data_IF_295259569857
#
_entry.id   IF_295259569857
#
_cell.length_a   1.000
_cell.length_b   1.000
_cell.length_c   1.000
_cell.angle_alpha   90.00
_cell.angle_beta   90.00
_cell.angle_gamma   90.00
#
_symmetry.space_group_name_H-M   'P 1'
#
loop_
_entity.id
_entity.type
_entity.pdbx_description
1 polymer ?
#
# COMPACT_ATOMS: atom_id res chain seq x y z
N UNK A 1 -15.22 9.03 20.28
CA UNK A 1 -15.54 8.70 19.68
C UNK A 1 -14.88 8.59 19.11
N UNK A 2 -14.51 8.95 18.68
CA UNK A 2 -13.49 8.55 18.40
C UNK A 2 -12.98 7.85 17.99
N UNK A 3 -13.13 7.22 17.75
CA UNK A 3 -12.48 6.23 17.20
C UNK A 3 -11.03 6.61 16.41
N UNK A 4 -9.98 5.90 16.67
CA UNK A 4 -9.23 5.85 16.29
C UNK A 4 -9.20 5.84 14.93
N UNK A 5 -9.15 6.95 13.85
CA UNK A 5 -8.25 6.25 12.63
C UNK A 5 -7.62 5.60 11.83
N UNK A 6 -6.31 5.19 12.60
CA UNK A 6 -5.26 4.24 12.16
C UNK A 6 -6.13 3.18 11.91
N UNK A 7 -7.53 2.72 12.32
CA UNK A 7 -7.73 1.55 11.59
C UNK A 7 -8.44 1.11 11.13
N UNK A 8 -8.41 2.63 10.20
CA UNK A 8 -9.00 3.11 8.44
C UNK A 8 -7.94 3.24 7.61
N UNK A 9 -7.06 3.45 8.04
CA UNK A 9 -5.95 3.35 7.01
C UNK A 9 -5.31 1.58 6.58
N UNK A 10 -5.29 1.52 5.56
CA UNK A 10 -5.34 0.11 5.17
C UNK A 10 -4.15 0.59 3.74
N UNK A 11 -2.71 0.49 3.94
CA UNK A 11 -2.01 0.20 3.29
C UNK A 11 -2.24 -0.76 1.91
N UNK A 12 -2.01 -2.03 2.32
CA UNK A 12 -2.66 -2.84 1.75
C UNK A 12 -4.10 -3.01 0.76
N UNK A 13 -4.68 -2.55 1.00
CA UNK A 13 -6.10 -2.14 -0.08
C UNK A 13 -5.46 -1.34 -0.91
N UNK A 14 -4.43 0.18 -0.14
CA UNK A 14 -4.59 1.04 -1.54
C UNK A 14 -3.16 0.77 -2.37
N UNK A 15 -2.66 -0.11 -1.76
CA UNK A 15 -2.07 -0.70 -2.92
C UNK A 15 -2.57 -2.21 -3.92
N UNK A 16 -3.33 -2.52 -3.14
CA UNK A 16 -4.02 -3.15 -4.35
C UNK A 16 -4.97 -2.59 -5.21
N UNK A 17 -6.32 -1.40 -4.69
CA UNK A 17 -6.65 -0.30 -5.38
C UNK A 17 -5.86 0.15 -6.69
N UNK A 18 -4.30 0.76 -6.12
CA UNK A 18 -3.81 1.37 -7.83
C UNK A 18 -3.08 0.04 -8.43
N UNK A 19 -2.98 -0.79 -7.77
CA UNK A 19 -2.69 -1.84 -8.96
C UNK A 19 -3.67 -2.28 -10.11
N UNK A 20 -5.11 -2.38 -9.36
CA UNK A 20 -5.84 -2.49 -10.09
C UNK A 20 -6.48 -1.20 -11.36
N UNK A 21 -6.10 -0.25 -10.67
CA UNK A 21 -6.31 0.70 -11.33
C UNK A 21 -5.80 1.20 -12.52
N UNK A 22 -4.39 0.45 -12.38
CA UNK A 22 -3.49 0.64 -13.44
C UNK A 22 -3.65 -0.36 -14.51
N UNK A 23 -4.58 -1.64 -14.34
CA UNK A 23 -4.71 -2.85 -15.07
C UNK A 23 -3.34 -3.97 -15.14
N UNK A 24 -2.76 -3.67 -14.24
CA UNK A 24 -1.95 -4.72 -13.97
C UNK A 24 -2.15 -5.85 -12.65
N UNK A 25 -1.94 -7.27 -13.37
CA UNK A 25 -2.11 -8.19 -11.99
C UNK A 25 -1.03 -8.53 -10.84
N UNK A 26 -1.53 -9.15 -9.77
CA UNK A 26 -0.70 -9.33 -8.88
C UNK A 26 0.55 -10.07 -8.86
N UNK A 27 0.66 -11.37 -9.99
CA UNK A 27 1.79 -11.96 -10.89
C UNK A 27 2.03 -10.89 -11.20
N UNK A 28 2.40 -10.11 -11.82
CA UNK A 28 3.04 -8.60 -12.60
C UNK A 28 3.80 -8.42 -11.20
N UNK A 29 2.92 -7.80 -10.60
CA UNK A 29 3.52 -6.98 -9.17
C UNK A 29 4.39 -8.02 -8.38
N UNK A 30 4.45 -9.41 -8.42
CA UNK A 30 5.18 -9.92 -7.70
C UNK A 30 6.53 -10.36 -7.97
N UNK A 31 6.43 -9.84 -9.19
CA UNK A 31 7.69 -9.93 -10.63
C UNK A 31 8.47 -9.06 -10.22
N UNK A 32 7.90 -7.95 -10.17
CA UNK A 32 8.33 -6.77 -9.88
C UNK A 32 9.30 -6.94 -8.87
N UNK A 33 8.81 -6.87 -7.63
CA UNK A 33 9.45 -7.00 -6.53
C UNK A 33 10.02 -8.15 -5.92
N UNK A 34 9.85 -9.29 -6.55
CA UNK A 34 11.17 -10.20 -6.23
C UNK A 34 10.08 -11.26 -5.36
N UNK A 35 9.06 -11.16 -5.54
CA UNK A 35 7.86 -12.18 -4.48
C UNK A 35 7.34 -13.02 -5.13
N UNK A 36 7.02 -13.99 -4.21
CA UNK A 36 5.87 -14.61 -4.85
C UNK A 36 4.30 -14.16 -4.70
N UNK A 37 3.24 -14.60 -5.55
CA UNK A 37 1.58 -14.00 -5.27
C UNK A 37 1.18 -14.67 -4.33
N UNK A 38 1.59 -15.33 -3.87
CA UNK A 38 0.89 -15.89 -2.37
C UNK A 38 1.40 -14.64 -1.51
N UNK A 39 2.79 -14.69 -1.25
CA UNK A 39 3.46 -13.19 -0.53
C UNK A 39 2.85 -12.22 -0.57
N UNK A 40 2.42 -11.82 -2.18
CA UNK A 40 1.89 -10.09 -2.31
C UNK A 40 0.17 -10.26 -1.89
N UNK A 41 -0.40 -11.64 -1.58
CA UNK A 41 -1.86 -11.34 -1.82
C UNK A 41 -2.14 -11.17 0.23
N UNK A 42 -0.88 -11.65 0.62
CA UNK A 42 -0.80 -11.79 2.28
C UNK A 42 -0.43 -10.17 2.77
N UNK A 43 0.58 -9.45 1.41
CA UNK A 43 0.53 -7.64 1.81
C UNK A 43 -0.63 -7.22 1.65
N UNK A 44 -1.29 -7.52 0.91
CA UNK A 44 -2.72 -6.85 0.17
C UNK A 44 -3.44 -6.71 1.83
N UNK A 45 -3.21 -7.77 2.77
CA UNK A 45 -4.21 -8.08 3.61
C UNK A 45 -3.93 -7.02 4.94
N UNK A 46 -2.19 -6.88 4.63
CA UNK A 46 -1.51 -5.96 6.18
C UNK A 46 -2.21 -4.72 5.72
N UNK A 47 -1.99 -4.16 7.05
CA UNK A 47 -2.30 -2.88 7.04
C UNK A 47 -1.37 -1.74 7.26
N UNK A 48 -0.29 -1.60 7.60
CA UNK A 48 1.14 -1.71 7.32
C UNK A 48 2.09 -2.45 6.74
N UNK A 49 3.14 -1.63 5.50
CA UNK A 49 3.86 -2.57 4.78
C UNK A 49 5.40 -1.32 4.96
N UNK A 50 5.98 -2.75 5.38
CA UNK A 50 7.53 -2.44 5.88
C UNK A 50 8.17 -1.22 4.64
N UNK A 51 8.83 -0.58 5.28
CA UNK A 51 9.39 0.94 4.19
C UNK A 51 10.05 0.11 3.08
N UNK A 52 11.37 -0.61 3.27
CA UNK A 52 11.76 -1.26 1.93
C UNK A 52 10.77 -1.96 1.26
N UNK A 53 9.65 -2.47 1.20
CA UNK A 53 8.99 -3.47 0.43
C UNK A 53 7.82 -2.17 0.12
N UNK A 54 7.72 -1.02 0.79
CA UNK A 54 6.88 -0.02 -0.05
C UNK A 54 7.56 0.73 -0.88
N UNK A 55 8.61 0.96 -0.89
CA UNK A 55 9.56 1.78 -1.59
C UNK A 55 10.20 0.73 -3.43
N UNK A 56 9.68 -0.35 -3.27
CA UNK A 56 9.82 -1.43 -4.36
C UNK A 56 8.62 -1.56 -4.67
N UNK A 57 7.49 -1.61 -4.36
CA UNK A 57 5.78 -1.54 -4.73
C UNK A 57 5.99 -0.01 -5.50
N UNK A 58 6.27 1.18 -4.58
CA UNK A 58 6.15 2.04 -5.58
C UNK A 58 6.95 2.51 -7.19
N UNK A 59 8.34 1.83 -6.61
CA UNK A 59 8.72 1.81 -7.84
C UNK A 59 8.16 1.31 -9.01
N UNK A 60 7.74 -0.13 -8.62
CA UNK A 60 7.02 -0.84 -9.72
C UNK A 60 5.97 -0.35 -10.15
N UNK A 61 5.28 0.17 -9.79
CA UNK A 61 3.92 1.14 -9.77
C UNK A 61 3.93 2.28 -10.57
N UNK A 62 4.60 2.97 -10.14
CA UNK A 62 5.27 4.60 -10.76
C UNK A 62 4.42 5.27 -9.72
N UNK A 63 3.94 5.18 -8.26
CA UNK A 63 3.19 5.41 -7.57
C UNK A 63 3.48 6.06 -6.17
N UNK A 64 3.66 7.07 -5.48
CA UNK A 64 4.24 7.33 -4.46
C UNK A 64 3.09 6.91 -3.27
N UNK A 65 3.38 5.65 -2.69
CA UNK A 65 2.80 5.51 -1.82
C UNK A 65 2.77 6.47 -0.36
N UNK A 66 4.27 6.90 -0.41
CA UNK A 66 4.43 7.61 0.80
C UNK A 66 3.84 8.58 0.71
N UNK A 67 3.46 9.12 -0.32
CA UNK A 67 2.38 10.64 -0.42
C UNK A 67 0.76 10.10 0.33
N UNK A 68 0.65 8.84 -0.15
CA UNK A 68 -0.31 8.13 0.60
C UNK A 68 -0.28 8.39 2.16
N UNK A 69 0.62 8.02 2.71
CA UNK A 69 0.66 7.63 4.41
C UNK A 69 1.40 9.14 4.68
N UNK A 70 2.00 9.94 4.21
CA UNK A 70 2.04 11.74 4.41
C UNK A 70 0.42 12.23 4.53
N UNK A 71 -0.22 11.95 3.53
CA UNK A 71 -1.36 13.18 3.22
C UNK A 71 -2.59 12.22 4.53
N UNK A 72 -2.25 11.04 4.84
CA UNK A 72 -3.76 10.63 5.94
C UNK A 72 -2.74 11.14 7.43
N UNK A 73 -1.29 11.63 7.72
CA UNK A 73 -0.82 12.19 9.04
C UNK A 73 -1.45 13.33 8.92
N UNK A 74 -1.19 13.47 7.99
CA UNK A 74 -1.46 15.37 7.84
C UNK A 74 -2.93 15.16 8.14
N UNK A 75 -3.49 14.41 7.49
CA UNK A 75 -5.25 14.76 8.05
C UNK A 75 -5.59 14.25 9.48
N UNK A 76 -4.57 13.77 10.44
CA UNK A 76 -4.68 13.49 11.77
C UNK A 76 -4.17 14.63 12.79
N UNK A 77 -3.24 15.65 11.84
CA UNK A 77 -2.92 16.17 12.76
C UNK A 77 -3.75 17.44 13.47
N UNK A 78 -4.90 17.92 12.89
CA UNK A 78 -5.93 18.67 13.25
C UNK A 78 -6.68 18.62 14.16
N UNK A 79 -6.81 17.20 14.66
CA UNK A 79 -7.31 16.82 15.74
C UNK A 79 -6.34 17.33 17.15
#
# INVERSE_FOLDING_TARGET
KHETTIDNFHLGKIIKQELTKQGRTAVWLAKQVNCTPENLYKIFNQQWVTMPLLFKISKALNYDFFKECSEWFESQKGE
#
